data_IF_333380980328
#
_entry.id   IF_333380980328
#
_cell.length_a   1.000
_cell.length_b   1.000
_cell.length_c   1.000
_cell.angle_alpha   90.00
_cell.angle_beta   90.00
_cell.angle_gamma   90.00
#
_symmetry.space_group_name_H-M   'P 1'
#
loop_
_entity.id
_entity.type
_entity.pdbx_description
1 polymer ?
#
# COMPACT_ATOMS: atom_id res chain seq x y z
N UNK A 1 -28.51 -37.16 -10.38
CA UNK A 1 -27.70 -36.20 -10.05
C UNK A 1 -27.55 -35.33 -10.78
N UNK A 2 -27.51 -35.15 -12.19
CA UNK A 2 -27.68 -33.82 -12.51
C UNK A 2 -29.15 -32.94 -12.51
N UNK A 3 -29.95 -33.49 -12.08
CA UNK A 3 -31.11 -32.73 -11.91
C UNK A 3 -31.24 -31.88 -10.31
N UNK A 4 -30.45 -32.91 -9.60
CA UNK A 4 -29.96 -32.17 -8.11
C UNK A 4 -29.12 -31.01 -8.40
N UNK A 5 -28.39 -30.82 -9.14
CA UNK A 5 -27.17 -30.06 -8.96
C UNK A 5 -28.20 -28.72 -9.92
N UNK A 6 -29.19 -28.91 -10.24
CA UNK A 6 -29.68 -27.62 -11.15
C UNK A 6 -30.54 -26.64 -10.17
N UNK A 7 -30.61 -27.70 -9.06
CA UNK A 7 -31.41 -26.59 -7.85
C UNK A 7 -30.20 -25.78 -6.97
N UNK A 8 -28.94 -26.09 -7.38
CA UNK A 8 -28.26 -25.50 -6.29
C UNK A 8 -27.79 -24.22 -7.07
N UNK A 9 -27.49 -22.82 -6.19
CA UNK A 9 -26.95 -21.68 -6.62
C UNK A 9 -25.56 -21.74 -6.67
N UNK A 10 -25.12 -20.63 -7.60
CA UNK A 10 -23.64 -20.83 -8.08
C UNK A 10 -22.22 -21.03 -7.40
N UNK A 11 -22.78 -20.49 -5.64
CA UNK A 11 -21.68 -20.61 -5.01
C UNK A 11 -21.83 -22.26 -4.43
N UNK A 12 -22.79 -22.59 -4.22
CA UNK A 12 -23.20 -23.89 -3.98
C UNK A 12 -22.43 -24.90 -5.13
N UNK A 13 -22.42 -24.77 -5.88
CA UNK A 13 -22.48 -25.58 -7.25
C UNK A 13 -20.38 -25.66 -7.33
N UNK A 14 -19.97 -24.44 -6.58
CA UNK A 14 -18.42 -24.26 -6.89
C UNK A 14 -18.12 -24.85 -6.04
N UNK A 15 -18.65 -25.38 -4.71
CA UNK A 15 -18.42 -25.52 -3.81
C UNK A 15 -18.17 -26.95 -3.40
N UNK A 16 -19.27 -27.93 -4.30
CA UNK A 16 -19.58 -29.07 -4.77
C UNK A 16 -18.51 -29.67 -5.90
N UNK A 17 -18.53 -28.62 -6.63
CA UNK A 17 -16.94 -28.77 -7.69
C UNK A 17 -15.71 -29.46 -7.00
N UNK A 18 -15.80 -29.18 -6.20
CA UNK A 18 -14.24 -29.20 -5.36
C UNK A 18 -14.31 -30.20 -4.18
N UNK A 19 -15.30 -31.47 -4.45
CA UNK A 19 -15.47 -32.41 -3.42
C UNK A 19 -14.68 -33.88 -4.23
N UNK A 20 -14.89 -33.98 -5.46
CA UNK A 20 -14.68 -35.29 -6.00
C UNK A 20 -14.60 -34.78 -7.78
N UNK A 21 -13.63 -35.63 -8.55
CA UNK A 21 -13.87 -35.14 -9.90
C UNK A 21 -15.45 -35.58 -10.74
N UNK A 22 -15.81 -36.54 -10.12
CA UNK A 22 -16.62 -36.84 -10.49
C UNK A 22 -18.15 -35.32 -10.21
N UNK A 23 -18.14 -34.59 -9.18
CA UNK A 23 -19.14 -33.92 -9.02
C UNK A 23 -18.48 -33.01 -9.84
N UNK A 24 -16.86 -32.28 -9.98
CA UNK A 24 -16.87 -31.41 -10.38
C UNK A 24 -16.93 -31.18 -11.66
N UNK A 25 -17.17 -32.32 -12.89
CA UNK A 25 -18.12 -32.43 -13.88
C UNK A 25 -18.92 -32.31 -13.85
N UNK A 26 -20.04 -32.98 -12.74
CA UNK A 26 -21.50 -32.44 -13.05
C UNK A 26 -21.67 -31.11 -12.56
N UNK A 27 -20.96 -30.13 -11.85
CA UNK A 27 -20.98 -28.82 -11.29
C UNK A 27 -20.20 -27.44 -12.51
N UNK A 28 -19.52 -28.17 -13.27
CA UNK A 28 -19.03 -27.82 -14.35
C UNK A 28 -19.91 -27.17 -15.62
N UNK A 29 -20.85 -28.05 -15.77
CA UNK A 29 -21.82 -28.37 -16.99
C UNK A 29 -22.66 -27.61 -17.23
N UNK A 30 -22.40 -27.17 -18.35
CA UNK A 30 -22.64 -25.91 -19.56
C UNK A 30 -24.31 -25.87 -19.36
N UNK A 31 -25.20 -26.95 -19.57
CA UNK A 31 -26.65 -27.03 -19.01
C UNK A 31 -26.86 -25.92 -17.94
N UNK A 32 -26.88 -26.22 -17.00
CA UNK A 32 -26.86 -25.58 -15.39
C UNK A 32 -26.28 -24.24 -15.57
N UNK A 33 -25.04 -23.66 -16.37
CA UNK A 33 -24.18 -22.60 -15.96
C UNK A 33 -25.11 -21.31 -16.70
N UNK A 34 -26.03 -21.99 -17.88
CA UNK A 34 -26.35 -21.39 -18.66
C UNK A 34 -27.60 -20.67 -18.44
N UNK A 35 -28.33 -21.80 -17.05
CA UNK A 35 -29.60 -21.14 -16.34
C UNK A 35 -28.94 -19.90 -15.39
N UNK A 36 -27.72 -19.93 -14.86
CA UNK A 36 -27.44 -19.61 -13.87
C UNK A 36 -27.27 -17.74 -14.38
N UNK A 37 -26.73 -18.05 -15.71
CA UNK A 37 -25.74 -17.05 -16.60
C UNK A 37 -26.74 -15.91 -16.58
N UNK A 38 -28.47 -16.49 -17.41
CA UNK A 38 -29.31 -15.58 -17.66
C UNK A 38 -29.92 -15.10 -16.18
N UNK A 39 -29.99 -15.90 -15.33
CA UNK A 39 -30.54 -15.16 -14.08
C UNK A 39 -29.80 -14.27 -13.36
N UNK A 40 -28.17 -14.15 -13.37
CA UNK A 40 -27.53 -12.82 -13.08
C UNK A 40 -27.35 -11.95 -14.14
N UNK A 41 -27.04 -12.23 -15.34
CA UNK A 41 -27.06 -11.13 -16.10
C UNK A 41 -28.30 -10.28 -16.84
N UNK A 42 -29.21 -10.98 -16.23
CA UNK A 42 -30.41 -10.18 -16.70
C UNK A 42 -30.68 -10.11 -17.89
N UNK A 43 -30.63 -11.04 -18.64
CA UNK A 43 -30.65 -11.02 -20.08
C UNK A 43 -31.98 -11.40 -20.67
N UNK A 44 -32.94 -10.52 -20.71
CA UNK A 44 -34.07 -10.74 -21.24
C UNK A 44 -33.51 -11.13 -23.18
N UNK A 45 -33.79 -12.25 -23.44
CA UNK A 45 -34.19 -12.47 -25.04
C UNK A 45 -33.39 -14.36 -24.93
N UNK A 46 -33.81 -14.83 -26.01
CA UNK A 46 -33.97 -16.51 -26.16
C UNK A 46 -32.33 -16.19 -26.92
N UNK A 47 -31.36 -15.49 -26.94
CA UNK A 47 -30.09 -15.99 -27.51
C UNK A 47 -29.84 -17.57 -27.36
N UNK A 48 -30.35 -18.24 -28.58
CA UNK A 48 -29.99 -19.38 -28.66
C UNK A 48 -28.79 -19.73 -29.02
N UNK A 49 -27.53 -19.68 -28.57
CA UNK A 49 -26.52 -19.96 -28.99
C UNK A 49 -26.50 -21.34 -29.18
N UNK A 50 -25.86 -21.77 -30.09
CA UNK A 50 -26.39 -23.46 -30.33
C UNK A 50 -24.90 -24.31 -29.37
N UNK A 51 -25.85 -24.85 -28.34
CA UNK A 51 -25.06 -25.36 -27.56
C UNK A 51 -24.17 -26.48 -27.81
N UNK A 52 -23.83 -27.01 -29.12
CA UNK A 52 -23.35 -28.25 -29.47
C UNK A 52 -21.61 -28.04 -30.28
N UNK A 53 -20.97 -26.65 -29.90
CA UNK A 53 -19.91 -26.54 -30.14
C UNK A 53 -18.78 -25.32 -28.39
N UNK A 54 -19.84 -25.44 -27.44
CA UNK A 54 -18.97 -24.63 -26.97
C UNK A 54 -17.96 -25.66 -26.03
N UNK A 55 -17.09 -25.21 -25.65
CA UNK A 55 -16.04 -25.87 -24.86
C UNK A 55 -16.61 -25.96 -22.89
N UNK A 56 -16.06 -27.38 -22.81
CA UNK A 56 -16.68 -27.41 -21.51
C UNK A 56 -16.23 -26.24 -20.24
N UNK A 57 -17.30 -26.29 -19.18
CA UNK A 57 -17.05 -25.00 -18.48
C UNK A 57 -17.51 -23.37 -18.99
N UNK A 58 -17.55 -23.48 -20.48
CA UNK A 58 -18.15 -22.13 -20.71
C UNK A 58 -18.87 -21.00 -20.20
N UNK A 59 -19.90 -21.61 -20.16
CA UNK A 59 -21.45 -20.76 -19.06
C UNK A 59 -20.88 -20.53 -17.90
N UNK A 60 -20.13 -21.41 -17.39
CA UNK A 60 -19.58 -20.81 -15.74
C UNK A 60 -18.42 -19.67 -15.73
N UNK A 61 -17.74 -19.95 -17.02
CA UNK A 61 -16.50 -18.96 -16.91
C UNK A 61 -17.35 -17.61 -17.68
N UNK A 62 -17.87 -17.43 -18.17
CA UNK A 62 -19.18 -16.54 -18.38
C UNK A 62 -19.37 -15.64 -17.38
N UNK A 63 -20.01 -16.61 -16.50
CA UNK A 63 -20.67 -15.93 -15.74
C UNK A 63 -19.87 -15.55 -14.54
N UNK A 64 -19.01 -16.20 -14.26
CA UNK A 64 -18.06 -15.59 -13.38
C UNK A 64 -17.50 -14.26 -13.69
N UNK A 65 -16.90 -14.43 -14.98
CA UNK A 65 -16.47 -13.38 -15.69
C UNK A 65 -17.78 -11.55 -15.75
N UNK A 66 -18.83 -12.17 -16.11
CA UNK A 66 -19.70 -10.98 -15.30
C UNK A 66 -20.36 -10.82 -14.39
N UNK A 67 -20.45 -11.32 -13.59
CA UNK A 67 -20.63 -11.12 -12.46
C UNK A 67 -19.28 -10.72 -11.42
N UNK A 68 -18.16 -10.28 -11.59
CA UNK A 68 -16.74 -9.61 -11.24
C UNK A 68 -16.95 -8.46 -11.77
N UNK A 69 -16.99 -8.38 -13.37
CA UNK A 69 -17.07 -6.96 -13.84
C UNK A 69 -18.37 -6.09 -13.51
N UNK A 70 -19.79 -6.42 -13.57
CA UNK A 70 -20.60 -5.98 -13.03
C UNK A 70 -20.28 -4.88 -11.76
N UNK A 71 -19.74 -6.35 -10.81
CA UNK A 71 -19.57 -5.75 -9.00
C UNK A 71 -18.20 -4.52 -9.48
N UNK A 72 -17.18 -4.83 -10.36
CA UNK A 72 -16.10 -4.20 -10.47
C UNK A 72 -16.57 -2.70 -11.00
N UNK A 73 -16.92 -2.28 -11.78
CA UNK A 73 -18.20 -1.31 -12.44
C UNK A 73 -19.06 -0.39 -11.51
N UNK A 74 -19.60 -1.41 -10.89
CA UNK A 74 -20.39 -0.62 -9.29
C UNK A 74 -19.62 -0.01 -8.24
N UNK A 75 -18.76 -1.05 -8.26
CA UNK A 75 -17.45 -0.27 -6.66
C UNK A 75 -16.98 0.88 -7.26
N UNK A 76 -16.59 0.64 -8.44
CA UNK A 76 -15.44 1.82 -9.12
C UNK A 76 -16.69 2.86 -9.46
N UNK A 77 -17.35 3.27 -9.83
CA UNK A 77 -18.42 4.46 -9.36
C UNK A 77 -18.30 5.20 -8.11
N UNK A 78 -18.06 4.75 -7.35
CA UNK A 78 -18.20 5.15 -6.06
C UNK A 78 -16.73 6.08 -5.99
N UNK A 79 -15.57 5.93 -6.46
CA UNK A 79 -14.46 6.30 -6.33
C UNK A 79 -13.86 7.25 -7.20
N UNK A 80 -15.33 8.18 -8.51
CA UNK A 80 -15.11 9.21 -8.75
C UNK A 80 -15.23 10.28 -8.07
N UNK A 81 -15.92 10.72 -7.11
CA UNK A 81 -15.84 11.35 -6.07
C UNK A 81 -14.02 11.85 -5.38
N UNK A 82 -13.44 12.85 -5.71
CA UNK A 82 -12.32 13.04 -4.84
C UNK A 82 -11.54 14.05 -3.99
N UNK A 83 -11.24 13.71 -2.75
CA UNK A 83 -10.95 14.93 -1.65
C UNK A 83 -9.93 16.15 -2.65
N UNK A 84 -10.41 17.51 -2.84
CA UNK A 84 -9.41 18.40 -3.14
C UNK A 84 -8.05 18.36 -2.61
N UNK A 85 -7.79 18.38 -1.50
CA UNK A 85 -6.84 18.73 -1.14
C UNK A 85 -5.68 17.16 -0.98
N UNK A 86 -6.21 16.13 -1.11
CA UNK A 86 -5.82 14.71 -0.88
C UNK A 86 -5.30 14.08 -2.52
N UNK A 87 -6.42 14.55 -3.15
CA UNK A 87 -6.63 13.72 -4.73
C UNK A 87 -7.47 12.64 -4.28
N UNK A 88 -7.33 12.00 -3.57
CA UNK A 88 -7.87 10.86 -2.75
C UNK A 88 -9.40 10.60 -3.36
N UNK A 89 -9.59 9.40 -3.44
CA UNK A 89 -11.38 8.86 -3.54
C UNK A 89 -11.65 8.88 -2.18
N UNK A 90 -13.15 10.15 -1.62
CA UNK A 90 -13.61 10.19 -0.46
C UNK A 90 -14.35 8.83 0.07
N UNK A 91 -14.85 7.88 -0.86
CA UNK A 91 -15.45 6.69 -0.89
C UNK A 91 -15.03 5.56 -0.80
N UNK A 92 -13.61 5.32 -0.72
CA UNK A 92 -12.60 4.15 -0.50
C UNK A 92 -13.22 3.31 0.56
N UNK A 93 -13.03 3.38 1.72
CA UNK A 93 -13.53 2.63 2.92
C UNK A 93 -14.84 2.05 2.58
N UNK A 94 -15.95 2.62 1.96
CA UNK A 94 -17.34 2.52 1.65
C UNK A 94 -17.28 1.19 0.85
N UNK A 95 -16.79 1.31 -0.28
CA UNK A 95 -15.91 0.97 -1.43
C UNK A 95 -15.71 -0.55 -0.81
N UNK A 96 -14.62 -0.62 -0.67
CA UNK A 96 -13.98 -1.97 0.20
C UNK A 96 -14.97 -2.42 1.22
N UNK A 97 -15.64 -1.96 1.84
CA UNK A 97 -16.92 -2.50 3.09
C UNK A 97 -17.75 -2.80 1.69
N UNK A 98 -18.19 -2.61 1.03
CA UNK A 98 -19.27 -2.90 -0.14
C UNK A 98 -18.73 -3.73 -1.04
N UNK A 99 -17.48 -3.99 -1.02
CA UNK A 99 -16.88 -5.12 -2.06
C UNK A 99 -16.98 -6.36 -1.02
N UNK A 100 -17.04 -6.79 0.13
CA UNK A 100 -16.47 -7.33 1.28
C UNK A 100 -14.82 -7.75 1.19
N UNK A 101 -14.39 -6.76 0.61
CA UNK A 101 -12.71 -7.15 0.73
C UNK A 101 -12.49 -7.46 2.04
N UNK A 102 -11.38 -8.49 2.01
CA UNK A 102 -10.26 -8.90 3.07
C UNK A 102 -9.16 -9.08 2.90
N UNK A 103 -8.34 -9.20 3.80
CA UNK A 103 -6.58 -9.39 3.26
C UNK A 103 -5.95 -10.68 3.45
N UNK A 104 -5.55 -11.18 3.21
CA UNK A 104 -4.95 -12.86 3.40
C UNK A 104 -3.48 -12.64 3.27
N UNK A 105 -2.48 -13.04 4.73
CA UNK A 105 -1.18 -13.23 4.60
C UNK A 105 -1.17 -14.81 3.98
N UNK A 106 0.02 -14.73 2.84
CA UNK A 106 0.56 -16.04 2.60
C UNK A 106 2.04 -16.13 3.31
N UNK A 107 1.99 -17.02 3.49
CA UNK A 107 3.74 -17.45 3.65
C UNK A 107 3.91 -18.66 3.26
N UNK A 108 5.17 -18.70 2.44
CA UNK A 108 5.40 -19.54 1.37
C UNK A 108 7.15 -20.50 1.91
N UNK A 109 7.34 -21.32 2.29
CA UNK A 109 8.68 -21.99 3.35
C UNK A 109 9.43 -22.52 2.05
N UNK A 110 10.56 -22.41 2.38
CA UNK A 110 11.86 -23.12 1.56
C UNK A 110 11.52 -24.53 0.79
N UNK A 111 10.13 -25.05 1.12
CA UNK A 111 9.63 -26.14 0.70
C UNK A 111 8.79 -26.41 -0.15
N UNK A 112 8.25 -24.98 -0.75
CA UNK A 112 7.17 -24.53 -0.95
C UNK A 112 5.74 -24.53 -0.41
N UNK A 113 6.01 -25.45 0.92
CA UNK A 113 4.13 -25.82 1.25
C UNK A 113 4.02 -23.83 1.54
N UNK A 114 2.55 -24.21 1.29
CA UNK A 114 2.22 -22.58 1.62
C UNK A 114 1.31 -22.34 3.11
N UNK A 115 1.43 -22.00 4.05
CA UNK A 115 0.00 -21.67 4.68
C UNK A 115 -0.14 -19.83 4.42
N UNK A 116 -1.63 -19.75 5.11
CA UNK A 116 -2.30 -18.69 4.64
C UNK A 116 -3.56 -18.21 6.35
N UNK A 117 -3.34 -16.87 6.73
CA UNK A 117 -3.78 -16.48 7.47
C UNK A 117 -4.92 -14.91 6.78
N UNK A 118 -6.57 -15.11 7.61
CA UNK A 118 -6.94 -14.08 7.47
C UNK A 118 -6.19 -12.63 8.10
N UNK A 119 -6.40 -10.83 8.13
CA UNK A 119 -6.10 -10.08 9.05
C UNK A 119 -6.52 -10.58 9.97
N UNK A 120 -6.49 -9.69 11.10
CA UNK A 120 -6.53 -9.79 12.66
C UNK A 120 -7.22 -8.48 13.03
N UNK A 121 -6.63 -7.10 12.20
CA UNK A 121 -7.14 -6.50 12.56
C UNK A 121 -6.84 -5.26 11.09
N UNK A 122 -8.51 -4.30 10.96
CA UNK A 122 -8.02 -3.75 9.84
C UNK A 122 -8.53 -1.69 10.35
N UNK A 123 -7.28 -0.95 10.05
CA UNK A 123 -7.55 0.37 10.75
C UNK A 123 -7.60 1.44 9.19
N UNK A 124 -8.52 2.42 9.84
CA UNK A 124 -8.97 3.14 8.35
C UNK A 124 -8.21 4.10 8.67
N UNK A 125 -7.36 4.94 8.17
CA UNK A 125 -7.05 6.48 8.10
C UNK A 125 -7.34 7.52 6.94
N UNK A 126 -6.87 8.72 7.37
CA UNK A 126 -6.84 9.84 6.12
C UNK A 126 -6.73 9.17 4.59
N UNK A 127 -5.63 9.05 4.60
CA UNK A 127 -4.89 8.54 3.13
C UNK A 127 -4.36 6.96 3.31
N UNK A 128 -4.81 6.60 4.03
CA UNK A 128 -4.10 4.75 3.88
C UNK A 128 -5.02 3.80 4.84
N UNK A 129 -4.92 2.01 4.82
CA UNK A 129 -5.19 1.65 5.66
C UNK A 129 -4.03 0.84 6.45
N UNK A 130 -4.31 0.19 7.19
CA UNK A 130 -3.35 -0.11 8.47
C UNK A 130 -3.93 -1.91 8.00
N UNK A 131 -3.62 -2.42 8.08
CA UNK A 131 -3.46 -4.08 8.30
C UNK A 131 -2.26 -4.97 8.75
N UNK A 132 -3.37 -6.09 9.94
CA UNK A 132 -2.14 -6.75 10.88
C UNK A 132 -2.63 -7.87 11.25
N UNK A 133 -1.82 -9.06 11.69
CA UNK A 133 -1.39 -10.15 10.81
C UNK A 133 -0.78 -10.40 12.87
N UNK A 134 -1.50 -11.26 13.42
CA UNK A 134 -0.65 -11.60 14.56
C UNK A 134 -1.37 -13.40 14.98
N UNK A 135 -2.31 -14.07 14.78
CA UNK A 135 -2.30 -15.72 14.50
C UNK A 135 -1.60 -16.02 13.52
N UNK A 136 -0.29 -15.93 13.62
CA UNK A 136 -0.05 -16.68 12.18
C UNK A 136 1.05 -18.03 13.15
N UNK A 137 -0.15 -19.31 12.00
CA UNK A 137 1.05 -20.25 12.42
C UNK A 137 2.54 -20.80 11.86
N UNK A 138 2.97 -21.53 13.59
CA UNK A 138 4.55 -21.00 13.76
C UNK A 138 4.98 -21.39 12.65
N UNK A 139 5.86 -20.92 11.75
CA UNK A 139 6.17 -21.15 10.53
C UNK A 139 7.95 -20.21 11.06
N UNK A 140 9.13 -21.17 11.27
CA UNK A 140 10.15 -20.27 12.12
C UNK A 140 10.61 -19.11 10.94
N UNK A 141 11.00 -18.45 10.98
CA UNK A 141 11.72 -17.20 10.05
C UNK A 141 12.37 -17.81 9.60
N UNK A 142 13.54 -18.27 10.05
CA UNK A 142 14.67 -18.85 8.91
C UNK A 142 14.07 -20.09 7.82
N UNK A 143 13.12 -20.43 7.97
CA UNK A 143 12.52 -21.34 7.04
C UNK A 143 11.26 -20.81 5.89
N UNK A 144 10.89 -19.26 6.44
CA UNK A 144 9.89 -18.46 4.91
C UNK A 144 11.21 -18.05 3.97
N UNK A 145 10.87 -18.27 3.17
CA UNK A 145 11.23 -17.98 1.60
C UNK A 145 10.42 -16.71 0.99
N UNK A 146 8.91 -16.53 1.05
CA UNK A 146 8.59 -15.51 0.61
C UNK A 146 7.23 -15.23 1.52
N UNK A 147 6.84 -13.93 1.67
CA UNK A 147 5.38 -12.96 2.06
C UNK A 147 4.60 -12.78 1.61
N UNK A 148 3.79 -12.42 1.29
CA UNK A 148 2.76 -12.08 -0.13
C UNK A 148 1.25 -12.21 0.62
N UNK A 149 1.27 -10.51 0.39
CA UNK A 149 -0.15 -9.80 1.04
C UNK A 149 -1.40 -9.96 -0.17
N UNK A 150 -2.49 -10.21 0.05
CA UNK A 150 -3.48 -10.69 -1.10
C UNK A 150 -4.73 -10.01 -0.32
N UNK A 151 -4.86 -9.46 -1.16
CA UNK A 151 -6.86 -8.71 -1.14
C UNK A 151 -7.65 -10.24 -2.00
N UNK A 152 -8.26 -10.48 -1.04
CA UNK A 152 -9.83 -11.99 -1.47
C UNK A 152 -11.00 -10.88 -1.61
N UNK A 153 -11.92 -11.08 -2.59
CA UNK A 153 -12.58 -10.26 -2.75
C UNK A 153 -13.70 -10.92 -3.64
N UNK A 154 -14.99 -11.57 -2.81
CA UNK A 154 -15.95 -12.33 -2.71
C UNK A 154 -16.48 -12.18 -4.06
N UNK A 155 -16.98 -13.33 -4.70
CA UNK A 155 -17.51 -13.53 -5.92
C UNK A 155 -19.12 -13.32 -5.73
N UNK A 156 -19.86 -13.70 -4.45
CA UNK A 156 -21.08 -13.78 -4.89
C UNK A 156 -21.74 -13.24 -3.50
N UNK A 157 -22.48 -12.92 -3.60
CA UNK A 157 -23.45 -11.62 -2.98
C UNK A 157 -24.97 -12.13 -2.58
N UNK A 158 -25.40 -12.04 -1.14
CA UNK A 158 -26.79 -11.99 -1.22
C UNK A 158 -28.06 -11.07 -1.92
N UNK A 159 -29.05 -11.04 -1.46
CA UNK A 159 -30.32 -9.78 -1.99
C UNK A 159 -29.91 -8.40 -1.41
N UNK A 160 -29.31 -8.47 -0.05
CA UNK A 160 -28.76 -7.50 0.75
C UNK A 160 -27.45 -6.85 0.66
N UNK A 161 -26.40 -7.58 -0.62
CA UNK A 161 -25.27 -6.94 -0.58
C UNK A 161 -24.32 -7.44 0.55
N UNK A 162 -24.18 -8.52 1.17
CA UNK A 162 -23.51 -8.96 1.63
C UNK A 162 -23.02 -10.35 1.17
N UNK A 163 -21.29 -10.55 1.37
CA UNK A 163 -20.98 -11.51 1.23
C UNK A 163 -22.02 -12.63 1.49
N UNK A 164 -21.84 -13.56 0.60
CA UNK A 164 -22.26 -15.21 1.03
C UNK A 164 -21.44 -15.91 1.93
N UNK A 165 -21.75 -16.18 2.64
CA UNK A 165 -20.66 -17.26 3.54
C UNK A 165 -19.76 -18.44 2.56
N UNK A 166 -18.77 -18.70 2.50
CA UNK A 166 -18.22 -19.96 1.57
C UNK A 166 -18.54 -18.96 0.34
N UNK A 167 -18.39 -18.15 0.27
CA UNK A 167 -18.09 -17.51 -1.25
C UNK A 167 -16.90 -17.99 -2.37
N UNK A 168 -16.80 -18.31 -3.10
CA UNK A 168 -15.57 -18.21 -3.80
C UNK A 168 -15.01 -16.74 -4.10
N UNK A 169 -13.67 -16.73 -4.23
CA UNK A 169 -12.99 -15.34 -3.94
C UNK A 169 -12.16 -15.29 -5.31
N UNK A 170 -12.26 -14.01 -5.59
CA UNK A 170 -11.11 -13.38 -6.41
C UNK A 170 -9.68 -12.99 -5.66
N UNK A 171 -8.67 -13.79 -5.96
CA UNK A 171 -7.22 -12.95 -5.05
C UNK A 171 -6.84 -12.06 -5.83
N UNK A 172 -6.17 -10.70 -5.83
CA UNK A 172 -5.14 -9.78 -5.93
C UNK A 172 -3.82 -9.94 -5.37
N UNK A 173 -2.80 -9.47 -5.83
CA UNK A 173 -1.62 -9.51 -5.08
C UNK A 173 -1.58 -8.24 -4.82
N UNK A 174 -1.30 -7.41 -3.79
CA UNK A 174 -1.06 -6.31 -3.22
C UNK A 174 0.35 -5.39 -3.03
N UNK A 175 1.68 -6.99 -2.40
CA UNK A 175 2.53 -6.55 -2.50
C UNK A 175 2.92 -8.11 -1.86
N UNK A 176 4.45 -8.27 -2.06
CA UNK A 176 5.50 -9.32 -2.04
C UNK A 176 6.90 -9.19 -1.50
N UNK A 177 7.21 -9.84 -0.72
CA UNK A 177 8.59 -9.67 -0.30
C UNK A 177 9.07 -11.54 -0.08
N UNK A 178 10.57 -11.55 -0.91
CA UNK A 178 11.42 -12.44 -0.63
C UNK A 178 12.84 -11.99 -0.26
N UNK A 179 12.58 -13.22 0.62
CA UNK A 179 14.28 -13.22 1.47
C UNK A 179 14.25 -14.22 1.99
N UNK A 180 15.82 -14.29 2.50
CA UNK A 180 16.45 -15.36 3.59
C UNK A 180 16.66 -14.78 4.70
N UNK A 181 16.21 -15.36 5.45
CA UNK A 181 16.28 -14.79 6.76
C UNK A 181 17.38 -14.60 7.94
N UNK A 182 18.13 -15.35 7.29
CA UNK A 182 19.66 -14.76 7.89
C UNK A 182 20.71 -14.17 7.55
N UNK A 183 20.43 -14.16 6.01
CA UNK A 183 20.93 -13.34 5.18
C UNK A 183 20.81 -11.71 5.38
N UNK A 184 19.26 -11.67 4.94
CA UNK A 184 18.34 -10.32 5.73
C UNK A 184 18.93 -9.50 6.81
N UNK A 185 18.83 -10.78 7.79
CA UNK A 185 19.28 -9.82 9.46
C UNK A 185 20.46 -9.54 9.52
N UNK A 186 21.53 -10.02 8.72
CA UNK A 186 22.89 -9.65 9.09
C UNK A 186 23.12 -7.68 8.04
N UNK A 187 22.62 -7.86 7.23
CA UNK A 187 22.01 -6.73 6.60
C UNK A 187 21.32 -5.52 6.95
N UNK A 188 20.00 -5.98 7.68
CA UNK A 188 19.48 -5.11 8.58
C UNK A 188 19.14 -5.51 9.69
N UNK A 189 19.47 -4.20 10.68
CA UNK A 189 19.12 -3.94 11.83
C UNK A 189 17.53 -4.17 12.15
N UNK A 190 17.32 -4.33 13.63
CA UNK A 190 16.04 -4.05 14.01
C UNK A 190 15.93 -2.65 14.26
N UNK A 191 14.53 -1.79 13.94
CA UNK A 191 14.66 -0.45 13.52
C UNK A 191 14.44 0.09 15.31
N UNK A 192 13.70 -0.71 16.07
CA UNK A 192 13.45 -0.68 17.37
C UNK A 192 12.93 -1.82 18.08
N UNK A 193 12.78 -1.61 19.21
CA UNK A 193 12.23 -2.72 20.05
C UNK A 193 12.09 -2.24 21.57
N UNK A 194 10.65 -3.15 21.79
CA UNK A 194 10.66 -2.83 23.14
C UNK A 194 11.35 -4.40 24.19
N UNK A 195 10.43 -4.64 25.61
CA UNK A 195 10.73 -5.17 26.19
C UNK A 195 10.33 -6.98 25.40
N UNK A 196 9.78 -7.00 24.96
CA UNK A 196 9.08 -8.42 24.26
C UNK A 196 9.73 -8.99 22.79
N UNK A 197 9.49 -7.83 22.15
CA UNK A 197 9.70 -7.95 20.99
C UNK A 197 10.68 -6.89 19.84
N UNK A 198 11.10 -7.28 18.46
CA UNK A 198 12.15 -6.83 18.04
C UNK A 198 11.42 -6.60 16.73
N UNK A 199 11.12 -5.33 16.09
CA UNK A 199 10.49 -4.34 14.79
C UNK A 199 11.88 -4.34 13.91
N UNK A 200 11.19 -5.00 12.53
CA UNK A 200 12.09 -4.93 11.64
C UNK A 200 10.84 -4.13 10.01
N UNK A 201 11.83 -3.48 9.44
CA UNK A 201 11.16 -3.08 7.96
C UNK A 201 11.70 -4.05 6.81
N UNK A 202 10.90 -4.80 6.55
CA UNK A 202 11.31 -5.72 5.81
C UNK A 202 10.82 -5.08 4.00
N UNK A 203 10.27 -4.33 3.79
CA UNK A 203 10.26 -3.61 2.47
C UNK A 203 9.40 -2.69 3.22
N UNK A 204 9.13 -1.48 1.84
CA UNK A 204 8.29 0.15 2.30
C UNK A 204 7.37 -0.04 2.86
N UNK A 205 6.69 -0.97 2.48
CA UNK A 205 5.24 -1.31 3.17
C UNK A 205 4.96 -2.42 4.50
N UNK A 206 6.18 -3.10 4.50
CA UNK A 206 5.74 -4.57 5.55
C UNK A 206 6.53 -4.25 6.55
N UNK A 207 6.41 -4.40 7.82
CA UNK A 207 6.57 -4.29 9.06
C UNK A 207 6.40 -5.16 9.54
N UNK A 208 7.72 -6.41 10.40
CA UNK A 208 7.73 -7.17 11.01
C UNK A 208 7.93 -7.43 12.39
N UNK A 209 7.58 -7.80 12.95
CA UNK A 209 7.83 -8.37 14.82
C UNK A 209 8.54 -9.45 14.89
N UNK A 210 9.40 -9.50 15.71
CA UNK A 210 10.10 -11.03 16.39
C UNK A 210 9.74 -10.96 17.71
N UNK A 211 10.14 -12.18 18.45
CA UNK A 211 9.79 -12.36 19.98
C UNK A 211 11.31 -12.06 20.29
N UNK A 212 11.66 -11.51 21.21
CA UNK A 212 13.05 -11.67 21.70
C UNK A 212 13.88 -13.07 22.42
N UNK A 213 13.02 -13.57 22.77
CA UNK A 213 13.07 -15.02 23.60
C UNK A 213 13.23 -15.79 22.83
N UNK A 214 12.82 -16.36 21.40
CA UNK A 214 12.57 -17.31 20.08
C UNK A 214 12.86 -16.55 19.02
N UNK A 215 12.70 -15.31 19.02
CA UNK A 215 13.18 -15.38 17.24
C UNK A 215 12.09 -15.18 16.48
N UNK A 216 10.85 -16.17 17.14
CA UNK A 216 9.59 -16.31 15.91
C UNK A 216 9.26 -15.19 15.82
N UNK A 217 8.01 -15.13 14.52
CA UNK A 217 7.18 -14.16 14.37
C UNK A 217 6.19 -14.01 15.23
N UNK A 218 6.25 -12.43 15.65
CA UNK A 218 5.32 -12.16 16.33
C UNK A 218 3.93 -11.72 15.86
N UNK A 219 4.18 -10.52 15.21
CA UNK A 219 3.18 -10.28 14.20
C UNK A 219 3.95 -9.63 12.99
N UNK A 220 3.04 -9.14 12.21
CA UNK A 220 3.42 -8.19 11.13
C UNK A 220 1.66 -7.44 10.30
N UNK A 221 2.84 -6.15 10.33
CA UNK A 221 1.70 -5.09 10.09
C UNK A 221 1.93 -4.66 8.49
N UNK A 222 1.20 -4.31 7.73
CA UNK A 222 1.20 -3.36 6.50
C UNK A 222 0.40 -2.24 6.32
N UNK A 223 1.11 -1.10 5.79
CA UNK A 223 0.13 0.06 5.37
C UNK A 223 -0.16 -0.19 4.24
N UNK A 224 -1.23 0.09 3.31
CA UNK A 224 -1.64 0.77 2.11
C UNK A 224 -2.32 2.35 1.80
N UNK A 225 -1.37 3.15 1.14
CA UNK A 225 -1.73 3.95 0.55
C UNK A 225 -3.06 4.08 0.07
N UNK A 226 -4.37 4.88 -0.09
CA UNK A 226 -5.57 4.70 -0.51
C UNK A 226 -5.16 4.73 -1.83
N UNK A 227 -4.56 5.65 -2.94
CA UNK A 227 -4.28 5.82 -4.32
C UNK A 227 -4.34 4.57 -4.87
N UNK A 228 -5.33 4.27 -5.75
CA UNK A 228 -5.73 3.04 -6.74
C UNK A 228 -5.74 1.85 -5.77
N UNK A 229 -5.79 1.79 -4.56
CA UNK A 229 -6.22 1.06 -3.46
C UNK A 229 -6.85 -0.21 -3.94
N UNK A 230 -8.51 0.67 -4.26
CA UNK A 230 -9.32 -0.70 -5.03
C UNK A 230 -8.99 -1.08 -6.39
N UNK A 231 -8.53 -0.73 -6.74
CA UNK A 231 -8.28 -0.94 -7.99
C UNK A 231 -7.59 -2.20 -8.38
N UNK A 232 -6.05 -1.93 -7.31
CA UNK A 232 -5.65 -2.83 -7.34
C UNK A 232 -6.35 -4.35 -6.69
N UNK A 233 -6.98 -4.20 -5.65
CA UNK A 233 -7.88 -5.35 -5.09
C UNK A 233 -8.84 -5.76 -5.64
N UNK A 234 -9.05 -5.10 -7.05
CA UNK A 234 -10.50 -5.57 -7.89
C UNK A 234 -10.03 -6.27 -9.43
N UNK A 235 -8.85 -5.44 -9.47
CA UNK A 235 -8.54 -5.35 -10.65
C UNK A 235 -7.18 -6.76 -10.94
N UNK A 236 -6.09 -6.56 -10.11
CA UNK A 236 -5.29 -7.36 -10.07
C UNK A 236 -5.30 -8.90 -10.03
N UNK A 237 -4.83 -9.96 -9.87
CA UNK A 237 -4.55 -10.98 -9.90
C UNK A 237 -3.38 -11.54 -8.70
N UNK A 238 -3.98 -12.93 -8.58
CA UNK A 238 -2.88 -13.66 -7.33
C UNK A 238 -1.45 -13.97 -7.40
N UNK A 239 -0.91 -13.57 -8.63
CA UNK A 239 0.31 -13.68 -9.47
C UNK A 239 1.30 -12.54 -9.74
N UNK A 240 -0.15 -11.65 -10.50
CA UNK A 240 0.69 -10.25 -10.82
C UNK A 240 0.15 -9.06 -10.46
N UNK A 241 0.75 -8.44 -9.48
CA UNK A 241 0.26 -6.83 -8.87
C UNK A 241 -0.41 -6.07 -10.38
N UNK A 242 -1.23 -5.34 -9.68
CA UNK A 242 -2.11 -4.63 -10.17
C UNK A 242 -1.19 -3.46 -11.23
N UNK A 243 -0.95 -3.42 -12.44
CA UNK A 243 -0.25 -2.31 -12.88
C UNK A 243 -1.39 -0.92 -13.53
N UNK A 244 -1.03 0.21 -13.10
CA UNK A 244 -1.38 1.21 -13.24
C UNK A 244 -1.05 1.76 -15.06
N UNK A 245 -1.88 2.33 -15.32
CA UNK A 245 -2.04 2.74 -16.98
C UNK A 245 -1.01 4.14 -16.77
N UNK A 246 -0.28 4.34 -17.93
CA UNK A 246 1.07 5.00 -17.72
C UNK A 246 0.51 6.34 -17.64
N UNK A 247 0.84 7.26 -16.96
CA UNK A 247 0.71 8.61 -16.74
C UNK A 247 0.94 9.17 -18.32
N UNK A 248 0.02 10.17 -18.70
CA UNK A 248 -0.15 10.54 -20.01
C UNK A 248 0.38 12.36 -20.09
N UNK A 249 1.44 12.60 -20.20
CA UNK A 249 2.30 13.50 -19.93
C UNK A 249 1.42 14.88 -21.24
N UNK A 250 1.23 15.96 -20.27
CA UNK A 250 0.69 17.17 -21.28
C UNK A 250 1.80 18.28 -21.04
N UNK A 251 1.91 18.41 -22.03
CA UNK A 251 3.18 19.71 -22.54
C UNK A 251 2.69 21.11 -22.15
N UNK A 252 2.96 21.79 -21.49
CA UNK A 252 3.11 23.25 -21.29
C UNK A 252 4.83 24.03 -21.58
N UNK A 253 4.30 24.73 -22.95
CA UNK A 253 5.52 25.27 -23.51
C UNK A 253 5.60 26.92 -23.00
N UNK A 254 4.39 27.19 -22.15
CA UNK A 254 4.30 28.89 -21.59
C UNK A 254 5.13 29.00 -20.61
N UNK A 255 5.19 27.91 -19.65
CA UNK A 255 5.98 28.30 -18.30
C UNK A 255 7.58 27.38 -18.32
N UNK A 256 8.16 28.17 -17.62
CA UNK A 256 10.10 27.71 -17.99
C UNK A 256 9.90 27.02 -16.69
N UNK A 257 9.38 27.11 -15.82
CA UNK A 257 9.38 26.31 -14.29
C UNK A 257 8.51 25.44 -14.55
N UNK A 258 7.87 24.37 -15.18
CA UNK A 258 6.90 23.82 -15.49
C UNK A 258 6.94 22.43 -14.83
N UNK A 259 6.34 22.20 -13.78
CA UNK A 259 6.46 20.68 -12.81
C UNK A 259 7.21 21.27 -11.62
N UNK A 260 7.61 22.52 -11.36
CA UNK A 260 8.60 23.27 -10.32
C UNK A 260 7.91 23.87 -9.19
N UNK A 261 6.42 24.03 -9.52
CA UNK A 261 5.80 24.57 -8.68
C UNK A 261 4.27 24.27 -8.31
N UNK A 262 3.49 25.40 -7.58
CA UNK A 262 1.99 24.94 -7.14
C UNK A 262 1.29 23.46 -7.09
N UNK A 263 2.32 22.81 -6.02
CA UNK A 263 2.23 21.49 -5.22
C UNK A 263 1.59 21.81 -4.40
N UNK A 264 0.52 20.86 -3.77
CA UNK A 264 0.27 20.58 -2.92
C UNK A 264 0.48 19.33 -2.07
N UNK A 265 0.89 19.28 -0.80
CA UNK A 265 1.29 18.26 0.08
C UNK A 265 0.14 18.21 1.24
N UNK A 266 0.01 16.85 1.48
CA UNK A 266 -0.93 16.39 3.01
C UNK A 266 0.41 15.09 3.10
N UNK A 267 0.80 15.46 4.68
CA UNK A 267 1.31 14.78 5.17
C UNK A 267 0.63 14.28 7.06
N UNK A 268 0.66 13.42 6.96
CA UNK A 268 -0.17 12.65 8.18
C UNK A 268 1.22 11.29 9.17
N UNK A 269 1.48 11.41 10.25
CA UNK A 269 1.91 10.98 11.31
C UNK A 269 0.90 10.04 11.92
N UNK A 270 1.09 9.06 11.89
CA UNK A 270 0.37 7.96 12.71
C UNK A 270 0.69 6.66 13.39
N UNK A 271 -0.28 6.28 14.45
CA UNK A 271 0.34 4.84 14.92
C UNK A 271 -0.69 3.63 13.66
N UNK A 272 -0.67 2.69 14.46
CA UNK A 272 -1.70 1.92 14.01
C UNK A 272 -3.13 1.96 14.32
N UNK A 273 -3.66 3.22 14.94
CA UNK A 273 -5.05 3.49 15.11
C UNK A 273 -5.38 4.73 15.18
N UNK A 274 -4.41 5.73 15.05
CA UNK A 274 -4.62 7.11 15.32
C UNK A 274 -3.70 7.99 14.69
N UNK A 275 -4.52 9.00 14.16
CA UNK A 275 -3.63 9.93 13.67
C UNK A 275 -2.40 10.74 14.87
N UNK A 276 -0.83 10.93 15.00
CA UNK A 276 -0.41 11.68 16.23
C UNK A 276 -0.18 12.76 15.52
N UNK A 277 0.03 13.58 13.99
CA UNK A 277 0.04 14.89 13.92
C UNK A 277 -0.23 14.42 11.71
N UNK A 278 -0.94 15.90 11.93
CA UNK A 278 -1.24 15.32 10.51
C UNK A 278 -1.52 17.47 10.13
N UNK A 279 -0.47 17.87 8.80
CA UNK A 279 -0.44 18.71 8.23
C UNK A 279 -0.65 18.80 6.45
N UNK A 280 -1.59 19.92 6.08
CA UNK A 280 -1.66 20.61 4.44
C UNK A 280 -0.72 21.50 4.33
N UNK A 281 0.12 21.54 3.07
CA UNK A 281 1.18 22.59 2.41
C UNK A 281 0.54 22.63 1.11
N UNK A 282 -0.17 24.10 0.69
CA UNK A 282 0.34 24.22 -0.81
C UNK A 282 1.08 25.49 -0.78
N UNK A 283 0.51 25.46 -2.37
CA UNK A 283 1.84 26.34 -3.42
C UNK A 283 3.28 25.98 -2.84
N UNK A 284 4.01 24.86 -2.59
CA UNK A 284 5.26 24.47 -2.85
C UNK A 284 6.05 24.46 -3.92
N UNK A 285 6.88 25.32 -3.74
CA UNK A 285 7.79 25.19 -5.02
C UNK A 285 9.55 25.14 -5.05
N UNK A 286 10.00 25.13 -6.01
CA UNK A 286 11.25 24.48 -6.25
C UNK A 286 12.00 25.60 -6.93
N UNK A 287 13.08 26.83 -6.77
CA UNK A 287 13.10 27.40 -7.66
C UNK A 287 14.44 26.62 -8.39
N UNK A 288 14.39 27.03 -9.91
CA UNK A 288 14.91 26.00 -10.78
C UNK A 288 16.82 26.21 -10.66
N UNK A 289 16.93 27.45 -9.92
CA UNK A 289 18.54 27.96 -8.99
C UNK A 289 19.03 26.55 -8.26
N UNK A 290 17.90 26.25 -7.26
CA UNK A 290 17.97 25.62 -6.48
C UNK A 290 17.84 23.64 -6.78
N UNK A 291 18.05 23.47 -7.55
CA UNK A 291 18.40 22.18 -8.12
C UNK A 291 19.68 21.66 -8.32
N UNK A 292 20.10 20.70 -7.18
CA UNK A 292 21.50 20.64 -7.14
C UNK A 292 21.53 18.69 -7.30
N UNK A 293 22.59 18.68 -8.04
CA UNK A 293 22.63 16.63 -8.13
C UNK A 293 21.81 16.35 -9.02
N UNK A 294 20.67 17.03 -9.49
CA UNK A 294 19.37 16.30 -9.92
C UNK A 294 18.61 16.54 -8.55
N UNK A 295 18.36 16.95 -8.09
CA UNK A 295 17.56 16.80 -6.76
C UNK A 295 16.66 18.23 -7.12
N UNK A 296 15.23 18.18 -6.80
CA UNK A 296 14.47 19.29 -6.57
C UNK A 296 14.05 18.97 -4.90
N UNK A 297 14.74 20.41 -4.05
CA UNK A 297 14.03 20.38 -3.19
C UNK A 297 13.05 21.36 -2.71
N UNK A 298 11.95 20.40 -2.40
CA UNK A 298 10.83 20.56 -1.51
C UNK A 298 10.49 21.07 -0.57
N UNK A 299 10.76 22.36 0.15
CA UNK A 299 10.55 22.69 1.86
C UNK A 299 9.47 23.48 2.31
N UNK A 300 8.66 22.47 3.30
CA UNK A 300 7.33 22.28 3.95
C UNK A 300 7.35 23.19 4.82
N UNK A 301 8.77 23.02 5.98
CA UNK A 301 8.71 23.77 7.09
C UNK A 301 9.82 23.87 6.84
N UNK A 302 10.41 25.55 7.27
CA UNK A 302 11.78 25.87 7.50
C UNK A 302 12.03 25.93 8.87
N UNK A 303 13.01 25.77 9.03
CA UNK A 303 14.52 25.37 10.45
C UNK A 303 14.20 26.71 10.79
N UNK A 304 14.16 28.40 10.31
CA UNK A 304 14.01 29.63 10.60
C UNK A 304 13.16 30.31 10.75
N UNK A 305 12.16 29.52 10.84
CA UNK A 305 10.60 29.91 11.21
C UNK A 305 10.02 29.73 12.18
N UNK A 306 10.33 30.26 13.25
CA UNK A 306 9.56 29.50 14.58
C UNK A 306 8.19 29.25 14.34
N UNK A 307 7.25 30.24 13.71
CA UNK A 307 6.20 30.36 13.94
C UNK A 307 5.68 29.23 12.55
N UNK A 308 6.14 28.52 11.99
CA UNK A 308 5.90 27.07 11.62
C UNK A 308 6.29 25.49 12.81
N UNK A 309 6.95 25.90 13.51
CA UNK A 309 6.48 24.91 14.54
C UNK A 309 5.73 24.44 15.10
N UNK A 310 5.39 23.34 14.93
CA UNK A 310 4.07 22.43 15.15
C UNK A 310 4.14 21.51 16.50
N UNK A 311 3.39 21.36 17.54
CA UNK A 311 3.68 20.81 18.36
C UNK A 311 3.20 19.22 17.86
N UNK A 312 3.84 18.10 18.30
CA UNK A 312 3.10 16.90 17.87
C UNK A 312 2.31 16.97 19.35
N UNK A 313 1.04 16.93 19.42
CA UNK A 313 0.40 16.50 20.41
C UNK A 313 0.26 14.95 21.42
N UNK A 314 1.01 13.80 20.79
CA UNK A 314 1.01 12.43 20.88
C UNK A 314 2.25 11.87 20.60
N UNK A 315 2.67 10.84 21.85
CA UNK A 315 3.69 10.10 21.70
C UNK A 315 3.99 9.85 20.24
N UNK A 316 5.32 9.58 19.94
CA UNK A 316 5.23 8.88 18.85
C UNK A 316 5.87 6.98 19.00
N UNK A 317 4.74 7.01 18.84
CA UNK A 317 4.99 5.23 19.65
C UNK A 317 3.62 3.90 18.46
N UNK A 318 4.38 2.94 18.30
CA UNK A 318 3.75 1.84 17.93
C UNK A 318 2.99 0.88 18.70
N UNK A 319 1.78 1.04 19.47
CA UNK A 319 1.17 -0.13 20.56
C UNK A 319 1.02 -1.02 19.38
N UNK A 320 1.01 -2.32 19.83
CA UNK A 320 0.68 -3.35 18.79
C UNK A 320 0.20 -4.70 20.32
N UNK A 321 -0.50 -5.44 20.26
CA UNK A 321 -0.94 -6.58 20.67
C UNK A 321 -1.41 -7.94 19.95
N UNK A 322 -1.17 -9.07 20.58
CA UNK A 322 -1.62 -10.06 20.03
C UNK A 322 -2.88 -10.95 21.00
N UNK A 323 -3.07 -11.87 21.21
CA UNK A 323 -4.35 -12.62 21.73
C UNK A 323 -3.42 -12.47 23.34
N UNK A 324 -2.11 -13.08 23.49
CA UNK A 324 -1.62 -12.72 24.92
C UNK A 324 -0.82 -12.15 25.72
N UNK A 325 -0.50 -10.76 24.24
CA UNK A 325 0.51 -9.76 25.07
C UNK A 325 0.22 -8.52 24.24
N UNK A 326 0.43 -7.46 24.99
CA UNK A 326 0.49 -6.24 24.49
C UNK A 326 1.52 -5.56 24.74
N UNK A 327 2.27 -4.45 23.96
CA UNK A 327 3.39 -4.22 24.35
C UNK A 327 3.01 -2.59 23.63
N UNK A 328 4.43 -1.87 23.80
CA UNK A 328 4.42 -0.47 23.10
C UNK A 328 5.61 0.02 22.70
N UNK A 329 6.32 0.11 21.15
CA UNK A 329 7.53 0.66 20.49
C UNK A 329 7.61 1.79 20.01
N UNK A 330 8.50 2.51 21.29
CA UNK A 330 8.62 4.00 21.40
C UNK A 330 9.33 4.38 20.02
N UNK A 331 9.30 5.60 19.28
CA UNK A 331 9.39 6.15 18.24
C UNK A 331 9.77 5.33 16.90
N UNK A 332 8.54 5.04 17.25
CA UNK A 332 8.45 4.21 15.73
C UNK A 332 6.69 4.65 15.07
N UNK A 333 6.71 5.05 13.74
CA UNK A 333 5.26 5.20 13.49
C UNK A 333 4.65 4.88 11.95
N UNK A 334 3.51 5.58 11.58
CA UNK A 334 3.54 5.49 10.09
C UNK A 334 3.84 6.70 9.44
N UNK A 335 4.30 6.96 8.71
CA UNK A 335 4.19 8.34 7.15
C UNK A 335 3.49 8.12 6.03
N UNK A 336 2.40 8.73 6.22
CA UNK A 336 1.59 8.82 5.27
C UNK A 336 1.86 10.45 4.22
N UNK A 337 1.62 10.05 3.06
CA UNK A 337 1.99 11.34 2.13
C UNK A 337 1.03 11.44 0.81
N UNK A 338 0.50 12.53 0.56
CA UNK A 338 0.48 12.51 -0.80
C UNK A 338 0.60 14.15 -1.14
N UNK A 339 1.02 13.76 -2.39
CA UNK A 339 1.89 14.96 -2.98
C UNK A 339 1.37 15.19 -4.68
N UNK A 340 0.41 16.34 -4.60
CA UNK A 340 -0.34 16.55 -5.86
C UNK A 340 0.34 17.62 -6.93
N UNK A 341 0.39 17.34 -8.07
CA UNK A 341 0.61 18.11 -8.95
C UNK A 341 -0.47 19.35 -9.19
N UNK A 342 0.19 20.49 -9.49
CA UNK A 342 -0.62 21.91 -10.19
C UNK A 342 -1.91 21.49 -10.51
N UNK A 343 -2.07 20.82 -11.43
CA UNK A 343 -3.57 19.96 -11.79
C UNK A 343 -4.35 19.22 -10.68
N UNK A 344 -3.57 19.04 -9.76
CA UNK A 344 -4.18 18.24 -8.47
C UNK A 344 -4.75 16.65 -8.44
N UNK A 345 -3.52 16.16 -9.71
CA UNK A 345 -3.39 14.90 -10.20
C UNK A 345 -2.32 14.30 -8.78
N UNK A 346 -2.17 13.14 -8.49
CA UNK A 346 -1.43 12.21 -7.60
C UNK A 346 -0.43 11.92 -8.03
N UNK A 347 0.81 13.05 -7.70
CA UNK A 347 2.18 13.21 -8.18
C UNK A 347 2.71 11.78 -7.66
N UNK A 348 2.99 11.48 -6.47
CA UNK A 348 3.45 10.81 -5.29
C UNK A 348 2.70 10.26 -4.14
N UNK A 349 3.34 9.11 -3.94
CA UNK A 349 2.03 8.82 -2.01
C UNK A 349 3.07 7.93 -1.74
N UNK A 350 3.49 7.83 -0.49
CA UNK A 350 3.88 7.10 0.22
C UNK A 350 3.24 6.57 1.85
N UNK A 351 2.90 4.85 2.56
CA UNK A 351 2.55 4.78 3.59
C UNK A 351 3.44 3.99 3.92
N UNK A 352 4.71 4.10 4.81
CA UNK A 352 5.60 3.07 5.10
C UNK A 352 5.26 3.64 6.93
N UNK A 353 6.38 2.45 7.02
CA UNK A 353 6.91 2.13 8.78
C UNK A 353 8.13 2.80 8.95
N UNK A 354 8.43 3.95 9.44
CA UNK A 354 9.15 4.84 9.95
C UNK A 354 9.93 4.93 11.26
N UNK A 355 11.09 5.82 11.72
CA UNK A 355 11.29 5.77 13.09
C UNK A 355 11.97 7.21 13.67
N UNK A 356 11.80 7.89 14.50
CA UNK A 356 12.26 8.31 14.98
C UNK A 356 13.75 8.36 15.29
N UNK A 357 15.21 8.80 15.24
CA UNK A 357 16.18 8.97 15.89
C UNK A 357 16.96 9.86 16.13
N UNK A 358 18.20 10.38 16.98
CA UNK A 358 18.62 11.16 17.04
C UNK A 358 19.65 11.61 16.30
N UNK A 359 19.75 12.71 15.90
CA UNK A 359 20.70 13.69 14.84
C UNK A 359 21.96 13.33 15.61
N UNK A 360 22.88 12.88 15.14
CA UNK A 360 24.36 13.37 15.70
C UNK A 360 24.37 15.05 15.07
N UNK A 361 24.56 15.26 15.91
CA UNK A 361 25.51 16.79 15.72
C UNK A 361 26.59 16.68 15.61
N UNK A 362 26.95 16.72 14.33
CA UNK A 362 28.17 17.17 14.58
C UNK A 362 28.14 18.66 14.81
N UNK A 363 29.19 18.53 16.33
CA UNK A 363 29.61 20.18 16.92
C UNK A 363 30.41 20.91 15.69
N UNK A 364 29.51 22.54 15.64
CA UNK A 364 30.07 23.05 14.55
C UNK A 364 30.53 23.95 15.87
N UNK A 365 31.56 24.46 16.05
CA UNK A 365 32.56 25.48 16.84
C UNK A 365 31.83 26.93 16.42
N UNK A 366 30.52 26.72 15.96
CA UNK A 366 29.43 28.21 15.82
C UNK A 366 28.77 28.56 16.81
N UNK A 367 29.24 29.92 17.64
CA UNK A 367 28.97 30.17 18.76
C UNK A 367 27.03 30.79 18.64
N UNK A 368 26.13 29.45 18.01
CA UNK A 368 24.85 30.16 17.93
C UNK A 368 24.08 29.64 19.86
N UNK A 369 23.58 30.70 20.10
CA UNK A 369 22.82 30.53 21.54
C UNK A 369 21.91 29.67 21.31
N UNK A 370 21.95 27.80 21.07
CA UNK A 370 21.29 27.30 21.26
C UNK A 370 20.78 26.74 22.24
N UNK A 371 19.54 27.02 22.94
CA UNK A 371 19.27 26.15 24.08
C UNK A 371 19.99 24.85 24.32
N UNK A 372 21.37 24.79 25.34
CA UNK A 372 21.46 23.75 25.46
C UNK A 372 20.65 22.21 25.88
N UNK A 373 19.56 22.77 25.80
CA UNK A 373 18.70 21.28 26.14
C UNK A 373 17.66 20.45 25.21
N UNK A 374 17.78 20.84 24.46
CA UNK A 374 17.09 20.43 22.99
C UNK A 374 17.28 19.15 22.74
N UNK A 375 17.27 17.70 22.76
CA UNK A 375 17.93 16.63 21.90
C UNK A 375 16.45 16.43 20.19
N UNK A 376 17.73 16.74 19.35
CA UNK A 376 17.53 16.93 18.26
C UNK A 376 17.19 15.47 17.57
N UNK A 377 15.62 15.09 17.23
CA UNK A 377 15.57 13.71 16.31
C UNK A 377 15.18 13.98 15.09
N UNK A 378 15.08 12.85 14.34
CA UNK A 378 15.08 12.83 13.19
C UNK A 378 14.16 11.68 12.13
N UNK A 379 13.25 12.06 11.53
CA UNK A 379 12.47 10.48 10.77
C UNK A 379 13.17 10.88 9.07
N UNK A 380 13.62 10.15 8.56
CA UNK A 380 14.01 9.83 7.46
C UNK A 380 13.61 8.64 6.47
N UNK A 381 13.08 8.86 5.42
CA UNK A 381 12.04 8.21 4.37
C UNK A 381 13.11 7.92 3.16
N UNK A 382 13.30 7.33 2.09
CA UNK A 382 14.27 7.24 1.63
C UNK A 382 13.47 6.17 0.06
N UNK A 383 13.45 6.54 -0.76
CA UNK A 383 12.59 5.76 -1.95
C UNK A 383 13.75 5.81 -3.07
N UNK A 384 13.57 5.10 -4.05
CA UNK A 384 14.64 5.17 -5.89
C UNK A 384 14.38 7.11 -6.28
N UNK A 385 13.64 7.46 -6.02
CA UNK A 385 13.31 9.03 -6.51
C UNK A 385 12.94 10.08 -5.58
N UNK A 386 12.68 9.90 -4.27
CA UNK A 386 12.11 10.79 -3.82
C UNK A 386 12.62 10.19 -2.07
N UNK A 387 12.90 11.84 -1.85
CA UNK A 387 13.41 11.09 -0.28
C UNK A 387 13.06 12.05 1.18
N UNK A 388 12.17 12.31 2.09
CA UNK A 388 11.56 12.74 2.99
C UNK A 388 12.78 13.00 4.12
N UNK A 389 12.64 14.10 4.62
CA UNK A 389 13.49 14.51 6.22
C UNK A 389 12.27 15.37 6.59
N UNK A 390 12.17 14.77 8.07
CA UNK A 390 11.09 15.36 8.93
C UNK A 390 11.91 15.11 10.30
N UNK A 391 12.40 16.45 10.79
CA UNK A 391 13.26 16.99 11.97
C UNK A 391 12.24 17.72 13.44
N UNK A 392 12.73 16.71 14.22
CA UNK A 392 11.84 17.27 15.39
C UNK A 392 13.09 17.60 16.83
N UNK A 393 12.29 18.67 17.46
CA UNK A 393 13.03 18.99 18.82
C UNK A 393 12.43 18.56 19.79
N UNK A 394 13.00 17.81 20.92
CA UNK A 394 12.13 17.53 22.00
C UNK A 394 13.02 17.86 23.50
N UNK A 395 11.88 18.37 24.11
CA UNK A 395 12.15 19.68 25.26
C UNK A 395 11.83 18.44 26.55
N UNK A 396 12.79 19.23 27.50
CA UNK A 396 12.72 18.44 28.39
C UNK A 396 11.58 18.01 29.48
N UNK A 397 10.55 18.51 28.81
CA UNK A 397 8.84 17.63 29.23
C UNK A 397 8.58 17.02 28.32
N UNK A 398 9.55 16.37 27.75
CA UNK A 398 9.28 15.19 26.55
C UNK A 398 8.16 15.93 25.41
N UNK A 399 8.03 16.93 25.38
CA UNK A 399 7.04 17.68 24.19
C UNK A 399 7.64 17.91 23.00
N UNK A 400 7.16 16.98 21.85
CA UNK A 400 7.90 17.13 20.65
C UNK A 400 7.46 18.24 19.81
N UNK A 401 8.57 18.86 18.89
CA UNK A 401 8.31 19.92 18.10
C UNK A 401 8.47 19.26 16.78
N UNK A 402 7.80 19.35 15.89
CA UNK A 402 8.43 19.61 14.43
C UNK A 402 8.75 20.75 14.01
N UNK A 403 9.95 20.58 13.09
CA UNK A 403 11.45 21.92 13.11
C UNK A 403 10.94 22.65 11.97
N UNK A 404 11.55 21.12 10.99
CA UNK A 404 11.67 21.10 9.13
C UNK A 404 10.96 19.66 8.77
N UNK A 405 10.87 20.30 7.90
CA UNK A 405 10.01 19.38 6.54
C UNK A 405 10.70 19.41 5.62
N UNK A 406 11.26 18.58 4.42
CA UNK A 406 11.72 18.85 3.46
C UNK A 406 11.32 17.27 2.71
N UNK A 407 10.74 17.59 0.87
CA UNK A 407 10.76 16.19 -0.01
C UNK A 407 11.51 16.73 -0.76
N UNK A 408 12.70 15.76 -1.34
CA UNK A 408 13.77 16.01 -1.92
C UNK A 408 13.23 14.52 -3.22
N UNK A 409 13.17 15.71 -4.41
CA UNK A 409 12.79 14.23 -5.46
C UNK A 409 13.64 14.69 -6.86
N UNK A 410 13.88 13.63 -7.28
CA UNK A 410 15.10 13.28 -8.49
C UNK A 410 14.30 13.98 -9.61
N UNK A 411 15.36 15.15 -10.58
CA UNK A 411 14.92 15.70 -11.62
C UNK A 411 13.85 14.61 -12.87
N UNK A 412 14.70 13.57 -12.78
CA UNK A 412 14.69 12.02 -13.93
C UNK A 412 12.67 12.15 -13.52
N UNK A 413 12.40 11.91 -12.03
CA UNK A 413 10.73 11.63 -12.09
C UNK A 413 9.99 12.85 -12.26
N UNK A 414 9.92 14.17 -11.88
CA UNK A 414 9.74 15.70 -12.97
C UNK A 414 10.18 15.17 -14.18
N UNK A 415 10.68 15.35 -14.71
CA UNK A 415 10.92 15.37 -16.45
C UNK A 415 10.02 14.39 -17.04
N UNK A 416 9.80 12.63 -16.58
CA UNK A 416 9.27 12.06 -17.48
C UNK A 416 7.32 12.32 -16.58
N UNK A 417 7.05 12.79 -15.67
CA UNK A 417 5.48 13.40 -15.11
C UNK A 417 5.28 14.22 -16.38
N UNK A 418 6.18 15.49 -16.65
CA UNK A 418 6.01 16.70 -17.10
C UNK A 418 6.05 16.66 -18.33
N UNK A 419 7.52 16.18 -18.94
CA UNK A 419 7.97 16.13 -20.17
C UNK A 419 9.01 17.48 -20.09
N UNK A 420 9.60 17.81 -18.93
CA UNK A 420 10.49 18.53 -19.22
C UNK A 420 12.04 18.23 -18.62
N UNK A 421 13.22 18.69 -19.39
CA UNK A 421 14.36 18.85 -18.92
C UNK A 421 14.78 19.43 -18.33
N UNK A 422 14.92 18.82 -16.83
CA UNK A 422 15.77 19.64 -15.88
C UNK A 422 16.99 18.60 -15.73
N UNK A 423 16.96 17.65 -15.81
CA UNK A 423 17.73 16.28 -16.08
C UNK A 423 19.14 16.92 -17.03
N UNK A 424 20.35 17.20 -16.65
CA UNK A 424 21.34 17.02 -17.22
C UNK A 424 21.79 16.30 -18.35
N UNK A 425 22.00 16.23 -19.57
CA UNK A 425 22.26 15.54 -20.47
C UNK A 425 23.13 14.66 -20.11
N UNK A 426 23.19 13.05 -20.04
CA UNK A 426 24.14 12.23 -19.90
C UNK A 426 25.57 12.69 -20.93
N UNK A 427 26.69 13.17 -20.08
CA UNK A 427 27.91 13.44 -21.04
C UNK A 427 28.16 12.22 -21.97
N UNK A 428 28.63 12.01 -23.46
CA UNK A 428 28.71 11.70 -24.42
C UNK A 428 29.52 10.08 -23.89
N UNK A 429 30.78 10.64 -23.39
CA UNK A 429 31.96 9.90 -22.78
C UNK A 429 31.88 8.47 -21.32
N UNK A 430 30.40 9.16 -21.28
CA UNK A 430 29.79 8.01 -20.27
C UNK A 430 28.73 7.01 -20.41
N UNK A 431 28.35 7.28 -21.77
CA UNK A 431 27.55 6.49 -22.72
C UNK A 431 28.36 5.31 -23.53
N UNK A 432 29.80 6.03 -23.46
CA UNK A 432 30.92 5.00 -24.43
C UNK A 432 31.36 3.99 -23.56
N UNK A 433 31.48 3.87 -22.29
CA UNK A 433 31.65 3.01 -21.33
C UNK A 433 30.89 2.21 -20.37
N UNK A 434 29.40 2.40 -20.60
CA UNK A 434 28.22 1.43 -20.61
C UNK A 434 28.24 0.15 -21.62
N UNK A 435 28.74 1.09 -22.96
CA UNK A 435 28.66 -0.21 -24.17
C UNK A 435 29.45 -1.08 -24.07
N UNK A 436 31.00 -0.96 -23.22
CA UNK A 436 31.67 -1.58 -23.02
C UNK A 436 32.37 -2.96 -22.27
N UNK A 437 31.00 -2.74 -21.17
CA UNK A 437 30.76 -3.62 -20.03
C UNK A 437 29.90 -4.26 -20.12
N UNK A 438 28.99 -4.79 -21.16
CA UNK A 438 28.40 -5.85 -21.57
C UNK A 438 28.67 -6.80 -22.46
#
# INVERSE_FOLDING_TARGET
MLKLFEYLGASTLLTAACVCNRWHGLATENSIWINIYKKYAKVKGNQAVKDSKLPLSYWKNLCLKRCSEDRNKSILKLMKKTHPFTGLPTNTKLAMTKSGIYYHLRIIDRNGQESSCKSAGIFWHSMSVCVRWYNLQTVPLKNIRKIQILSCNPLFFDNSGTAINNSPYQRSLLTECSFKWEVWKRENKAIKEDENVQLYRLSDDILIATWKADEELAFIVTGFHQENLVKRCLLGSSQIMYELPEHKVILDDIDSSYGLHHYTCTVEIRNMRQSIWSQQFQSIECKKENIENNVCKFVLMRRDRVIDRVTVAKEIELPWKTDLFKGVVKDVCWLDITLLDERGEVFWTTSCPVYARTKETVRSIAMDFEYDNESKLEIVHQEENVDVLIELNEMDDGKRFITHLEINVDTQMIDSWFGTSYTPPIPKDKLKNKLKNK
#
